data_IF_544053670171
#
_entry.id   IF_544053670171
#
_cell.length_a   1.000
_cell.length_b   1.000
_cell.length_c   1.000
_cell.angle_alpha   90.00
_cell.angle_beta   90.00
_cell.angle_gamma   90.00
#
_symmetry.space_group_name_H-M   'P 1'
#
loop_
_entity.id
_entity.type
_entity.pdbx_description
1 polymer ?
#
# COMPACT_ATOMS: atom_id res chain seq x y z
N UNK A 1 16.30 -8.37 -78.55
CA UNK A 1 16.35 -7.60 -77.48
C UNK A 1 15.47 -8.05 -75.84
N UNK A 2 16.41 -8.58 -75.32
CA UNK A 2 15.66 -9.66 -73.95
C UNK A 2 16.58 -8.64 -72.97
N UNK A 3 15.45 -7.74 -71.95
CA UNK A 3 15.43 -6.70 -71.09
C UNK A 3 15.68 -7.72 -69.41
N UNK A 4 16.54 -7.99 -69.01
CA UNK A 4 16.68 -8.66 -67.33
C UNK A 4 16.08 -7.55 -66.68
N UNK A 5 15.38 -7.50 -66.14
CA UNK A 5 14.94 -6.91 -64.35
C UNK A 5 15.19 -7.79 -63.10
N UNK A 6 16.25 -6.58 -62.60
CA UNK A 6 16.90 -6.96 -61.04
C UNK A 6 16.02 -6.88 -60.61
N UNK A 7 15.10 -7.75 -59.86
CA UNK A 7 14.30 -7.55 -58.56
C UNK A 7 15.40 -6.80 -57.24
N UNK A 8 14.70 -5.95 -56.87
CA UNK A 8 15.62 -5.88 -55.46
C UNK A 8 14.79 -6.18 -54.23
N UNK A 9 15.67 -6.99 -53.21
CA UNK A 9 14.69 -8.04 -52.21
C UNK A 9 14.82 -6.81 -50.79
N UNK A 10 13.91 -6.08 -50.59
CA UNK A 10 13.95 -4.90 -49.36
C UNK A 10 13.53 -5.76 -48.03
N UNK A 11 14.48 -6.43 -47.70
CA UNK A 11 14.95 -7.51 -45.97
C UNK A 11 13.95 -5.80 -45.28
N UNK A 12 12.50 -6.14 -45.03
CA UNK A 12 12.17 -5.31 -43.45
C UNK A 12 12.75 -5.98 -41.72
N UNK A 13 13.58 -4.92 -41.51
CA UNK A 13 14.18 -5.75 -40.57
C UNK A 13 13.13 -5.10 -39.33
N UNK A 14 12.54 -6.29 -38.87
CA UNK A 14 11.82 -5.80 -37.54
C UNK A 14 12.73 -5.71 -36.22
N UNK A 15 12.57 -4.22 -35.61
CA UNK A 15 13.16 -4.22 -34.45
C UNK A 15 12.61 -4.73 -33.57
N UNK A 16 12.82 -5.98 -32.64
CA UNK A 16 11.96 -6.76 -31.60
C UNK A 16 12.26 -5.70 -30.25
N UNK A 17 11.67 -4.93 -29.96
CA UNK A 17 11.40 -3.85 -28.90
C UNK A 17 11.67 -4.57 -27.97
N UNK A 18 12.43 -5.46 -27.06
CA UNK A 18 12.07 -5.76 -25.77
C UNK A 18 11.53 -5.29 -24.59
N UNK A 19 10.01 -4.96 -24.53
CA UNK A 19 10.05 -4.47 -23.41
C UNK A 19 10.40 -5.05 -22.17
N UNK A 20 11.41 -4.19 -20.95
CA UNK A 20 12.19 -4.61 -19.92
C UNK A 20 10.71 -5.26 -19.00
N UNK A 21 10.41 -6.37 -19.02
CA UNK A 21 9.36 -6.55 -17.57
C UNK A 21 10.05 -6.13 -16.38
N UNK A 22 9.19 -5.53 -15.72
CA UNK A 22 9.40 -4.84 -14.31
C UNK A 22 9.53 -5.78 -13.51
N UNK A 23 10.48 -6.29 -12.99
CA UNK A 23 11.09 -7.34 -12.30
C UNK A 23 10.53 -7.09 -10.36
N UNK A 24 9.33 -7.39 -10.46
CA UNK A 24 8.87 -7.59 -9.20
C UNK A 24 9.42 -8.21 -7.82
N UNK A 25 10.02 -7.67 -6.86
CA UNK A 25 10.48 -8.45 -5.63
C UNK A 25 9.34 -8.39 -4.42
N UNK A 26 9.02 -9.43 -3.89
CA UNK A 26 8.48 -9.31 -2.59
C UNK A 26 9.23 -8.63 -1.36
N UNK A 27 8.97 -7.87 -0.49
CA UNK A 27 9.69 -7.26 0.43
C UNK A 27 8.72 -6.98 1.35
N UNK A 28 7.66 -7.71 1.70
CA UNK A 28 6.66 -8.03 2.60
C UNK A 28 5.66 -9.35 2.30
N UNK A 29 5.80 -10.25 3.59
CA UNK A 29 4.82 -10.91 3.23
C UNK A 29 3.95 -10.95 4.66
N UNK A 30 2.40 -10.67 4.84
CA UNK A 30 1.87 -10.50 5.90
C UNK A 30 0.58 -11.12 5.66
N UNK A 31 0.27 -12.52 6.55
CA UNK A 31 -0.82 -13.22 7.02
C UNK A 31 -2.05 -12.71 7.57
N UNK A 32 -3.06 -12.27 6.70
CA UNK A 32 -3.87 -10.78 7.82
C UNK A 32 -4.97 -11.37 8.55
N UNK A 33 -4.95 -13.17 7.94
CA UNK A 33 -6.28 -14.05 8.53
C UNK A 33 -5.64 -15.31 8.26
N UNK A 34 -4.73 -15.59 8.30
CA UNK A 34 -3.82 -17.02 8.05
C UNK A 34 -3.35 -17.07 6.62
N UNK A 35 -2.76 -18.39 6.14
CA UNK A 35 -2.00 -18.11 4.88
C UNK A 35 -3.31 -18.18 3.80
N UNK A 36 -4.29 -18.59 3.79
CA UNK A 36 -5.06 -17.97 2.99
C UNK A 36 -5.54 -16.80 2.56
N UNK A 37 -5.81 -15.54 3.68
CA UNK A 37 -5.65 -14.39 3.55
C UNK A 37 -4.23 -13.83 3.43
N UNK A 38 -3.37 -14.08 2.83
CA UNK A 38 -1.88 -13.43 2.66
C UNK A 38 -1.68 -11.99 1.96
N UNK A 39 -1.28 -11.12 2.12
CA UNK A 39 -0.84 -10.21 1.28
C UNK A 39 0.57 -10.26 1.14
N UNK A 40 1.20 -9.74 -0.33
CA UNK A 40 1.83 -9.44 -0.32
C UNK A 40 2.70 -8.04 -0.54
N UNK A 41 3.49 -7.23 -0.33
CA UNK A 41 4.04 -5.89 -0.87
C UNK A 41 5.11 -6.17 -1.44
N UNK A 42 5.06 -6.21 -3.55
CA UNK A 42 6.06 -6.18 -4.07
C UNK A 42 6.27 -4.78 -4.73
N UNK A 43 7.74 -5.05 -4.73
CA UNK A 43 9.12 -3.58 -4.89
C UNK A 43 9.44 -3.74 -6.39
N UNK A 44 9.05 -2.97 -7.27
CA UNK A 44 9.58 -2.87 -8.68
C UNK A 44 11.18 -2.57 -8.84
N UNK A 45 11.61 -2.89 -10.20
CA UNK A 45 12.90 -2.71 -9.92
C UNK A 45 13.10 -0.65 -9.55
N UNK A 46 14.29 -0.28 -9.15
CA UNK A 46 14.68 1.06 -9.06
C UNK A 46 14.15 2.15 -10.22
N UNK A 47 13.66 3.15 -10.21
CA UNK A 47 13.22 4.35 -11.16
C UNK A 47 14.21 5.31 -10.40
N UNK A 48 15.69 5.44 -10.33
CA UNK A 48 16.61 6.56 -9.92
C UNK A 48 15.79 6.24 -8.30
N UNK A 49 15.80 7.02 -7.33
CA UNK A 49 15.15 6.80 -5.96
C UNK A 49 13.70 6.56 -5.56
N UNK A 50 12.99 5.98 -6.21
CA UNK A 50 11.75 5.55 -6.64
C UNK A 50 11.48 4.31 -7.33
N UNK A 51 10.57 3.39 -6.65
CA UNK A 51 9.98 2.20 -7.07
C UNK A 51 8.61 1.79 -7.10
N UNK A 52 8.11 1.46 -8.06
CA UNK A 52 6.80 0.84 -7.90
C UNK A 52 5.79 0.10 -7.41
N UNK A 53 5.13 -0.35 -6.49
CA UNK A 53 4.87 -0.51 -5.49
C UNK A 53 3.40 -1.18 -6.18
N UNK A 54 3.03 -2.38 -5.73
CA UNK A 54 2.46 -3.51 -6.16
C UNK A 54 1.74 -4.05 -4.26
N UNK A 55 0.28 -4.46 -4.54
CA UNK A 55 0.02 -5.56 -3.64
C UNK A 55 -0.41 -7.24 -4.20
N UNK A 56 0.14 -8.32 -3.87
CA UNK A 56 0.06 -9.33 -3.99
C UNK A 56 -1.14 -10.13 -3.31
N UNK A 57 -1.98 -10.45 -4.29
CA UNK A 57 -3.09 -11.65 -3.04
C UNK A 57 -4.27 -12.51 -4.30
N UNK A 58 -4.08 -13.45 -3.77
CA UNK A 58 -4.22 -14.93 -4.63
C UNK A 58 -4.11 -14.62 -6.08
N UNK A 59 -2.59 -14.64 -5.97
CA UNK A 59 -1.48 -14.41 -7.45
C UNK A 59 -2.05 -13.29 -8.44
N UNK A 60 -2.72 -12.36 -8.04
CA UNK A 60 -3.39 -11.22 -8.54
C UNK A 60 -2.32 -10.10 -8.23
N UNK A 61 -1.68 -9.11 -8.93
CA UNK A 61 -1.02 -7.95 -8.81
C UNK A 61 -1.70 -6.98 -9.23
N UNK A 62 -1.91 -6.08 -7.92
CA UNK A 62 -2.63 -4.96 -8.09
C UNK A 62 -1.50 -3.91 -7.59
N UNK A 63 -1.66 -2.78 -8.21
CA UNK A 63 -1.07 -1.08 -8.18
C UNK A 63 -1.57 -1.06 -6.60
N UNK A 64 -0.25 -0.47 -5.77
CA UNK A 64 -0.74 -0.31 -4.68
C UNK A 64 -1.65 1.26 -4.69
N UNK A 65 -1.84 1.94 -5.65
CA UNK A 65 -2.88 2.82 -6.03
C UNK A 65 -3.31 2.98 -7.16
N UNK A 66 -4.75 3.34 -8.03
CA UNK A 66 -5.05 2.99 -9.35
C UNK A 66 -4.51 3.09 -10.62
N UNK A 67 -2.59 3.73 -10.47
CA UNK A 67 -2.38 3.67 -11.37
C UNK A 67 -1.05 3.89 -11.55
N UNK A 68 0.19 3.41 -12.03
CA UNK A 68 1.74 2.98 -11.91
C UNK A 68 2.20 4.81 -10.83
N UNK A 69 1.80 5.73 -11.52
CA UNK A 69 2.45 6.85 -11.58
C UNK A 69 2.05 7.04 -10.02
N UNK A 70 0.56 6.94 -9.92
CA UNK A 70 0.13 6.93 -8.02
C UNK A 70 1.05 5.99 -7.17
N UNK A 71 1.44 5.03 -8.03
CA UNK A 71 1.87 3.55 -6.96
C UNK A 71 3.50 4.00 -7.06
N UNK A 72 4.01 5.08 -8.06
CA UNK A 72 5.63 5.93 -7.49
C UNK A 72 5.81 6.01 -6.57
N UNK A 73 6.76 5.32 -5.47
CA UNK A 73 6.84 5.83 -4.18
C UNK A 73 8.43 6.19 -3.97
N UNK A 74 8.49 6.56 -3.34
CA UNK A 74 10.33 6.90 -1.98
C UNK A 74 9.74 6.77 -0.96
N UNK A 75 10.97 6.39 -0.47
CA UNK A 75 10.84 6.30 1.24
C UNK A 75 9.50 5.66 1.73
N UNK A 76 9.52 4.16 1.48
CA UNK A 76 8.44 3.48 1.50
C UNK A 76 8.42 2.42 2.49
N UNK A 77 7.68 2.78 3.58
CA UNK A 77 8.09 1.79 5.32
C UNK A 77 6.92 0.97 4.81
N UNK A 78 6.97 -0.47 5.67
CA UNK A 78 5.88 -1.39 6.01
C UNK A 78 5.69 -1.36 6.96
N UNK A 79 5.07 -1.99 7.68
CA UNK A 79 4.98 -3.57 8.90
C UNK A 79 3.93 -3.98 8.75
N UNK A 80 3.64 -5.30 9.33
CA UNK A 80 3.03 -5.92 9.71
C UNK A 80 2.80 -6.59 11.58
N UNK A 81 1.69 -6.14 11.40
CA UNK A 81 1.60 -5.97 12.93
C UNK A 81 0.25 -6.86 13.24
N UNK A 82 0.28 -6.81 14.72
CA UNK A 82 -0.30 -8.05 15.25
C UNK A 82 -1.07 -7.82 16.87
N UNK A 83 -1.87 -7.44 17.22
CA UNK A 83 -2.48 -7.88 18.99
C UNK A 83 -2.80 -9.05 19.02
N UNK A 84 -3.32 -9.98 18.38
CA UNK A 84 -3.88 -11.42 18.88
C UNK A 84 -3.70 -12.10 17.32
N UNK A 85 -3.31 -13.74 17.77
CA UNK A 85 -3.34 -14.63 16.80
C UNK A 85 -4.05 -14.64 15.61
N UNK A 86 -3.83 -14.91 14.53
CA UNK A 86 -4.14 -14.64 13.37
C UNK A 86 -5.06 -13.55 12.94
N UNK A 87 -4.77 -12.23 13.39
CA UNK A 87 -5.39 -11.08 13.41
C UNK A 87 -4.38 -10.06 12.97
N UNK A 88 -3.97 -10.19 11.88
CA UNK A 88 -2.50 -8.99 11.62
C UNK A 88 -3.10 -7.83 10.65
N UNK A 89 -2.31 -6.89 10.25
CA UNK A 89 -2.50 -5.89 9.36
C UNK A 89 -1.20 -5.73 9.03
N UNK A 90 -1.47 -4.95 7.43
CA UNK A 90 -0.22 -4.83 6.75
C UNK A 90 -0.61 -3.48 6.74
N UNK A 91 0.29 -2.23 7.01
CA UNK A 91 0.67 -1.04 7.02
C UNK A 91 1.74 -1.06 5.95
N UNK A 92 1.80 0.11 5.17
CA UNK A 92 2.57 0.89 4.22
C UNK A 92 2.24 1.99 4.04
N UNK A 93 3.67 2.84 4.14
CA UNK A 93 3.69 4.61 4.16
C UNK A 93 4.56 4.80 3.34
N UNK A 94 4.15 5.92 2.78
CA UNK A 94 5.25 6.50 1.78
C UNK A 94 5.19 8.00 1.13
N UNK A 95 6.12 8.52 0.23
CA UNK A 95 6.10 9.12 -0.53
C UNK A 95 5.83 9.15 -2.05
N UNK A 96 4.02 9.38 -2.04
CA UNK A 96 3.51 9.17 -3.32
C UNK A 96 3.28 9.75 -4.57
N UNK A 97 3.60 10.29 -5.29
CA UNK A 97 3.46 11.77 -6.11
C UNK A 97 2.77 12.59 -5.39
N UNK A 98 2.20 12.93 -3.69
CA UNK A 98 1.61 13.23 -3.80
C UNK A 98 2.04 14.31 -2.85
N UNK A 99 1.72 15.49 -1.95
CA UNK A 99 2.38 16.56 -1.16
C UNK A 99 2.33 16.06 0.21
N UNK A 100 1.68 14.82 0.61
CA UNK A 100 1.94 14.42 2.25
C UNK A 100 2.14 13.15 1.31
N UNK A 101 2.62 12.49 3.17
CA UNK A 101 2.93 11.20 3.23
C UNK A 101 1.58 10.19 2.87
N UNK A 102 1.70 9.20 1.98
CA UNK A 102 0.28 8.19 1.87
C UNK A 102 0.42 6.88 1.85
N UNK A 103 -0.58 6.41 2.39
CA UNK A 103 0.01 5.03 2.36
C UNK A 103 -1.81 3.89 2.41
N UNK A 104 -2.12 3.06 2.93
CA UNK A 104 -2.45 2.21 3.19
C UNK A 104 -2.52 1.02 3.70
N UNK A 105 -3.16 0.76 5.19
CA UNK A 105 -3.47 -0.34 6.17
C UNK A 105 -4.75 -1.41 5.38
N UNK A 106 -4.14 -2.38 5.46
CA UNK A 106 -4.56 -3.57 4.85
C UNK A 106 -5.27 -4.59 5.93
N UNK A 107 -6.52 -4.84 6.06
CA UNK A 107 -6.91 -6.00 6.73
C UNK A 107 -7.64 -7.05 6.33
N UNK A 108 -7.72 -7.94 7.32
CA UNK A 108 -9.09 -8.80 6.79
C UNK A 108 -10.20 -8.72 7.99
N UNK A 109 -11.65 -8.26 7.05
CA UNK A 109 -12.91 -8.31 7.78
C UNK A 109 -13.09 -9.79 8.35
N UNK A 110 -13.65 -9.88 9.07
CA UNK A 110 -14.11 -11.15 9.48
C UNK A 110 -15.92 -11.41 9.37
N UNK A 111 -16.41 -10.13 9.11
CA UNK A 111 -17.96 -10.16 9.18
C UNK A 111 -17.87 -9.90 7.51
N UNK A 112 -17.08 -9.53 6.25
CA UNK A 112 -17.35 -9.48 4.91
C UNK A 112 -16.71 -10.72 3.94
N UNK A 113 -15.78 -11.11 4.93
CA UNK A 113 -15.04 -12.22 4.70
C UNK A 113 -13.80 -11.67 3.67
N UNK A 114 -13.35 -10.62 3.55
CA UNK A 114 -12.86 -10.10 2.80
C UNK A 114 -11.44 -9.12 2.86
N UNK A 115 -10.88 -9.11 2.42
CA UNK A 115 -9.11 -7.98 2.58
C UNK A 115 -9.80 -6.44 2.14
N UNK A 116 -10.14 -6.24 3.28
CA UNK A 116 -10.61 -4.65 2.94
C UNK A 116 -9.81 -3.46 3.37
N UNK A 117 -9.30 -2.26 3.22
CA UNK A 117 -8.44 -1.08 3.09
C UNK A 117 -8.74 -0.22 3.68
N UNK A 118 -7.81 0.39 4.13
CA UNK A 118 -7.97 1.94 4.62
C UNK A 118 -7.15 3.10 3.75
N UNK A 119 -7.21 3.78 3.06
CA UNK A 119 -6.84 4.64 2.72
C UNK A 119 -6.16 6.04 3.32
N UNK A 120 -4.94 7.12 3.08
CA UNK A 120 -4.75 8.20 4.38
C UNK A 120 -4.05 8.96 3.28
N UNK A 121 -3.75 9.92 3.72
CA UNK A 121 -3.06 11.53 3.06
C UNK A 121 -2.48 12.31 4.46
N UNK A 122 -1.48 12.00 5.12
CA UNK A 122 -1.00 12.86 6.00
C UNK A 122 0.45 13.72 5.94
N UNK A 123 0.34 14.43 7.09
CA UNK A 123 2.07 15.42 6.72
C UNK A 123 2.73 14.73 7.26
N UNK A 124 2.57 13.67 8.53
CA UNK A 124 3.56 12.82 9.02
C UNK A 124 3.50 11.30 9.08
N UNK A 125 3.82 10.15 9.26
CA UNK A 125 3.35 9.04 9.37
C UNK A 125 3.07 8.63 10.81
N UNK A 126 2.03 7.07 10.27
CA UNK A 126 1.16 7.29 11.36
C UNK A 126 1.77 6.34 12.46
N UNK A 127 1.12 6.74 13.79
CA UNK A 127 1.64 6.17 15.00
C UNK A 127 1.23 5.02 15.61
N UNK A 128 0.06 4.80 15.24
CA UNK A 128 -1.18 3.74 16.22
C UNK A 128 -1.89 3.17 14.99
N UNK A 129 -1.86 1.36 15.04
CA UNK A 129 -3.38 1.45 14.49
C UNK A 129 -4.05 0.17 15.65
N UNK A 130 -5.07 0.40 15.29
CA UNK A 130 -5.99 -0.49 16.35
C UNK A 130 -7.05 -1.14 15.48
N UNK A 131 -7.31 -2.45 15.97
CA UNK A 131 -8.23 -3.48 15.64
C UNK A 131 -8.92 -4.01 16.28
N UNK A 132 -10.52 -3.63 15.99
CA UNK A 132 -11.26 -4.95 16.39
C UNK A 132 -12.55 -5.21 15.35
N UNK A 133 -12.95 -5.82 15.92
CA UNK A 133 -14.46 -6.23 15.73
C UNK A 133 -14.75 -5.61 14.54
N UNK A 134 -15.30 -4.70 14.36
CA UNK A 134 -15.90 -3.26 13.27
C UNK A 134 -14.56 -3.10 12.45
N UNK A 135 -13.56 -3.25 12.44
CA UNK A 135 -12.63 -3.03 10.99
C UNK A 135 -11.60 -2.59 11.66
N UNK A 136 -10.32 -2.31 11.06
CA UNK A 136 -9.08 -1.65 11.32
C UNK A 136 -9.38 -0.10 11.03
N UNK A 137 -8.28 0.46 12.05
CA UNK A 137 -8.11 2.09 11.85
C UNK A 137 -6.60 2.11 12.14
N UNK A 138 -6.58 3.48 11.40
CA UNK A 138 -4.76 4.36 11.73
C UNK A 138 -5.10 5.48 12.31
N UNK A 139 -3.94 5.93 12.60
CA UNK A 139 -4.04 6.82 13.74
C UNK A 139 -2.73 8.14 14.12
N UNK A 140 -3.27 9.21 13.57
CA UNK A 140 -1.80 10.55 13.43
C UNK A 140 -1.89 11.12 14.37
N UNK A 141 -0.53 11.49 15.13
CA UNK A 141 -0.82 12.61 15.55
C UNK A 141 -1.13 13.99 14.67
N UNK A 142 -1.70 15.10 15.01
CA UNK A 142 -2.39 15.76 13.96
C UNK A 142 -0.76 16.92 14.13
N UNK A 143 0.02 16.83 13.58
CA UNK A 143 0.95 18.29 12.87
C UNK A 143 0.92 19.27 12.57
N UNK A 144 -0.33 19.33 11.66
CA UNK A 144 -0.50 20.88 11.00
C UNK A 144 -1.95 21.31 11.69
N UNK A 145 -2.19 22.13 11.39
CA UNK A 145 -2.69 23.55 11.71
C UNK A 145 -4.74 23.80 10.96
N UNK A 146 -4.63 22.16 10.25
CA UNK A 146 -5.81 22.44 9.42
C UNK A 146 -7.40 21.86 10.03
N UNK A 147 -6.82 20.69 11.48
CA UNK A 147 -7.91 20.79 12.57
C UNK A 147 -7.07 21.01 13.82
N UNK A 148 -8.10 21.62 15.01
CA UNK A 148 -7.57 21.97 16.43
C UNK A 148 -7.78 20.54 17.01
N UNK A 149 -7.62 18.98 16.66
CA UNK A 149 -7.84 17.97 17.56
C UNK A 149 -6.47 17.57 17.30
N UNK A 150 -6.26 16.70 17.95
CA UNK A 150 -4.60 16.50 18.96
C UNK A 150 -4.10 15.27 17.38
N UNK A 151 -5.50 14.19 17.35
CA UNK A 151 -5.26 12.70 16.70
C UNK A 151 -6.43 12.96 15.12
N UNK A 152 -5.54 12.03 14.37
CA UNK A 152 -6.54 12.25 13.07
C UNK A 152 -6.94 10.55 12.83
N UNK A 153 -7.93 10.32 12.64
CA UNK A 153 -8.07 8.60 12.93
C UNK A 153 -8.86 8.18 11.38
N UNK A 154 -8.02 7.37 10.57
CA UNK A 154 -8.73 6.82 9.33
C UNK A 154 -9.12 5.43 9.38
N UNK A 155 -10.33 4.94 8.82
CA UNK A 155 -11.11 3.56 9.21
C UNK A 155 -11.61 3.17 8.21
N UNK A 156 -12.74 2.09 8.11
CA UNK A 156 -13.73 1.43 7.24
C UNK A 156 -14.31 2.54 6.77
N UNK A 157 -14.27 2.35 5.21
CA UNK A 157 -15.50 3.13 4.35
C UNK A 157 -15.37 4.86 4.55
N UNK A 158 -14.09 5.06 4.65
CA UNK A 158 -13.32 5.83 4.47
C UNK A 158 -13.63 7.22 5.60
N UNK A 159 -13.92 6.02 6.76
CA UNK A 159 -14.28 7.05 8.21
C UNK A 159 -13.33 7.61 8.43
N UNK A 160 -13.47 8.95 8.63
CA UNK A 160 -12.43 10.11 9.44
C UNK A 160 -12.97 10.73 10.85
N UNK A 161 -12.18 10.55 11.36
CA UNK A 161 -12.50 11.42 12.96
C UNK A 161 -11.23 11.96 13.58
N UNK A 162 -11.66 13.62 14.20
CA UNK A 162 -10.95 14.07 14.97
C UNK A 162 -11.18 13.81 15.97
N UNK A 163 -9.94 14.06 16.95
CA UNK A 163 -9.92 13.43 18.68
C UNK A 163 -8.91 14.29 19.17
N UNK A 164 -9.29 14.66 20.58
CA UNK A 164 -8.86 15.09 21.44
C UNK A 164 -7.60 14.42 22.38
N UNK A 165 -8.01 12.75 22.11
CA UNK A 165 -7.80 11.65 23.47
C UNK A 165 -7.53 10.63 22.56
N UNK A 166 -6.33 9.98 22.41
CA UNK A 166 -6.46 8.56 21.66
C UNK A 166 -7.49 7.58 22.34
N UNK A 167 -8.30 6.92 21.26
CA UNK A 167 -8.91 5.86 21.34
C UNK A 167 -8.76 5.11 22.59
N UNK A 168 -9.86 4.71 23.18
CA UNK A 168 -9.92 3.52 24.80
C UNK A 168 -10.11 2.29 23.83
N UNK A 169 -9.53 1.18 24.52
CA UNK A 169 -9.42 -0.34 24.43
C UNK A 169 -10.91 -0.35 24.55
N UNK A 170 -11.38 0.22 25.20
CA UNK A 170 -13.08 -0.12 25.86
C UNK A 170 -13.96 0.47 24.64
N UNK A 171 -13.81 1.39 23.70
CA UNK A 171 -14.92 2.10 23.00
C UNK A 171 -15.60 0.86 22.40
N UNK A 172 -16.59 1.18 21.22
CA UNK A 172 -17.28 0.16 20.72
C UNK A 172 -16.91 -0.21 19.17
N UNK A 173 -15.40 0.47 19.41
CA UNK A 173 -14.86 0.09 17.99
C UNK A 173 -12.91 -0.41 18.50
N UNK A 174 -12.94 -0.23 20.21
CA UNK A 174 -12.19 -0.86 21.17
C UNK A 174 -11.25 -2.20 20.37
N UNK A 175 -10.11 -2.13 20.36
CA UNK A 175 -9.37 -3.04 20.35
C UNK A 175 -7.59 -2.22 21.01
N UNK A 176 -6.60 -2.70 21.36
CA UNK A 176 -5.29 -2.47 21.77
C UNK A 176 -4.83 -1.79 20.80
N UNK A 177 -4.47 -0.51 20.62
CA UNK A 177 -3.65 0.41 20.59
C UNK A 177 -2.15 -0.18 19.91
N UNK A 178 -1.89 -0.61 18.81
CA UNK A 178 -0.48 -0.87 18.82
C UNK A 178 0.12 0.34 18.02
N UNK A 179 1.29 0.91 19.29
CA UNK A 179 2.51 1.27 18.29
C UNK A 179 3.36 1.14 17.13
N UNK A 180 3.05 1.45 16.16
CA UNK A 180 4.03 1.48 14.58
C UNK A 180 5.36 1.58 15.67
N UNK A 181 6.44 0.60 14.91
CA UNK A 181 7.86 1.21 14.87
C UNK A 181 8.16 2.43 13.90
N UNK A 182 9.46 2.86 14.57
CA UNK A 182 9.75 4.18 13.90
C UNK A 182 10.58 3.65 12.38
N UNK A 183 11.09 3.93 11.38
CA UNK A 183 11.64 3.43 10.08
C UNK A 183 12.81 2.79 10.37
N UNK A 184 12.36 1.22 9.62
CA UNK A 184 12.27 0.13 9.47
C UNK A 184 14.39 0.36 8.84
N UNK A 185 15.56 0.04 8.95
CA UNK A 185 16.87 0.55 7.96
C UNK A 185 16.91 0.00 6.91
#
# INVERSE_FOLDING_TARGET
MRKVLLGFSLALLTIQVFAAQLQLKAVAHCELAGPKNAIELLRGSPLVDYYVYKIRHTQKNRFIFDTLDASRGASVQWQCVSNQPNMNVLMVSGEFTSNYLQGALFYFDQKTGQIERVDFAERNRPRWVQMSEQGARVIFENTGNESSHKYLVYGKGDTYLELDELPQESDENGGPLIELKGPQP
#
